data_IF_190416849220
#
_entry.id   IF_190416849220
#
_cell.length_a   1.000
_cell.length_b   1.000
_cell.length_c   1.000
_cell.angle_alpha   90.00
_cell.angle_beta   90.00
_cell.angle_gamma   90.00
#
_symmetry.space_group_name_H-M   'P 1'
#
loop_
_entity.id
_entity.type
_entity.pdbx_description
1 polymer ?
#
# COMPACT_ATOMS: atom_id res chain seq x y z
N UNK A 1 -3.35 16.27 -19.39
CA UNK A 1 -1.79 16.61 -18.32
C UNK A 1 -0.71 16.32 -19.54
N UNK A 2 0.44 17.05 -19.54
CA UNK A 2 1.19 16.32 -20.31
C UNK A 2 2.29 15.38 -19.50
N UNK A 3 2.57 14.37 -19.98
CA UNK A 3 3.29 13.38 -19.65
C UNK A 3 5.00 13.69 -19.20
N UNK A 4 5.52 12.95 -18.19
CA UNK A 4 6.49 12.90 -17.89
C UNK A 4 6.88 14.79 -16.61
N UNK A 5 5.75 15.32 -16.13
CA UNK A 5 5.29 16.65 -15.25
C UNK A 5 5.12 16.28 -14.11
N UNK A 6 6.15 16.68 -13.11
CA UNK A 6 5.31 16.81 -11.89
C UNK A 6 4.45 18.42 -11.58
N UNK A 7 3.00 18.06 -11.33
CA UNK A 7 2.05 18.80 -10.97
C UNK A 7 1.87 19.12 -9.40
N UNK A 8 2.00 20.54 -9.17
CA UNK A 8 1.75 20.85 -7.50
C UNK A 8 0.65 21.47 -7.59
N UNK A 9 -0.59 20.49 -7.39
CA UNK A 9 -2.06 21.11 -7.21
C UNK A 9 -3.05 19.71 -6.30
N UNK A 10 -4.23 20.18 -5.97
CA UNK A 10 -4.76 19.78 -5.34
C UNK A 10 -5.09 18.06 -6.02
N UNK A 11 -5.45 16.96 -5.70
CA UNK A 11 -5.16 15.32 -6.27
C UNK A 11 -6.43 15.22 -6.58
N UNK A 12 -7.48 15.76 -6.15
CA UNK A 12 -8.98 15.20 -7.12
C UNK A 12 -8.84 16.56 -8.21
N UNK A 13 -8.87 17.24 -8.46
CA UNK A 13 -8.42 18.52 -9.30
C UNK A 13 -7.66 17.73 -10.68
N UNK A 14 -6.01 17.36 -10.14
CA UNK A 14 -5.63 16.59 -10.98
C UNK A 14 -6.16 15.63 -11.55
N UNK A 15 -6.67 14.45 -10.59
CA UNK A 15 -7.46 13.45 -11.28
C UNK A 15 -8.33 13.30 -12.26
N UNK A 16 -9.26 14.56 -12.17
CA UNK A 16 -10.19 15.56 -12.96
C UNK A 16 -9.49 15.27 -14.53
N UNK A 17 -8.57 15.74 -14.91
CA UNK A 17 -8.09 16.21 -16.16
C UNK A 17 -7.29 15.11 -16.71
N UNK A 18 -7.01 13.41 -16.22
CA UNK A 18 -6.70 12.36 -16.48
C UNK A 18 -7.89 11.98 -17.43
N UNK A 19 -7.89 11.08 -18.97
CA UNK A 19 -8.96 10.72 -19.66
C UNK A 19 -9.13 9.13 -18.80
N UNK A 20 -10.26 9.19 -19.05
CA UNK A 20 -10.88 7.33 -18.71
C UNK A 20 -9.66 6.62 -19.18
N UNK A 21 -9.52 5.44 -18.35
CA UNK A 21 -9.05 4.19 -18.46
C UNK A 21 -8.14 4.02 -19.48
N UNK A 22 -6.93 5.25 -19.03
CA UNK A 22 -5.62 5.67 -19.93
C UNK A 22 -4.41 5.31 -18.66
N UNK A 23 -4.62 4.91 -17.66
CA UNK A 23 -3.37 4.94 -16.88
C UNK A 23 -3.12 3.17 -16.44
N UNK A 24 -1.99 3.13 -16.70
CA UNK A 24 -1.37 1.22 -16.47
C UNK A 24 -1.23 1.23 -15.09
N UNK A 25 -1.00 2.37 -14.64
CA UNK A 25 -0.74 1.78 -13.37
C UNK A 25 -0.53 2.97 -12.14
N UNK A 26 -1.19 2.67 -10.81
CA UNK A 26 -1.21 3.76 -9.96
C UNK A 26 -0.40 3.60 -8.49
N UNK A 27 0.85 4.73 -8.43
CA UNK A 27 1.03 4.38 -7.34
C UNK A 27 1.08 5.40 -6.56
N UNK A 28 0.11 5.69 -5.24
CA UNK A 28 -0.08 6.74 -4.42
C UNK A 28 0.41 6.33 -3.01
N UNK A 29 0.86 7.67 -2.27
CA UNK A 29 1.11 7.81 -0.59
C UNK A 29 -0.03 8.75 0.08
N UNK A 30 -1.46 8.53 0.08
CA UNK A 30 -2.48 9.65 0.19
C UNK A 30 -2.29 10.38 1.88
N UNK A 31 -2.42 11.14 2.40
CA UNK A 31 -2.63 11.71 3.57
C UNK A 31 -3.36 10.36 4.60
N UNK A 32 -2.81 9.50 5.86
CA UNK A 32 -3.32 9.06 6.71
C UNK A 32 -4.39 9.45 7.90
N UNK A 33 -4.25 10.77 7.83
CA UNK A 33 -5.06 11.28 8.94
C UNK A 33 -4.28 11.15 10.62
N UNK A 34 -3.21 10.68 10.99
CA UNK A 34 -2.16 9.69 11.51
C UNK A 34 -1.36 11.08 12.83
N UNK A 35 -0.97 12.46 12.05
CA UNK A 35 -0.08 13.12 12.30
C UNK A 35 -0.86 14.69 13.27
N UNK A 36 -0.57 15.48 13.49
CA UNK A 36 -1.16 16.62 14.04
C UNK A 36 -0.99 17.89 13.10
N UNK A 37 0.02 17.01 11.79
CA UNK A 37 -0.02 18.42 10.65
C UNK A 37 -1.15 18.14 9.63
N UNK A 38 -1.13 20.08 9.42
CA UNK A 38 -2.08 20.22 8.73
C UNK A 38 -2.25 19.84 7.45
N UNK A 39 -1.66 19.59 6.47
CA UNK A 39 -1.49 18.69 5.16
C UNK A 39 -2.23 17.32 5.76
N UNK A 40 -2.22 16.54 6.34
CA UNK A 40 -2.44 15.14 7.13
C UNK A 40 -3.76 15.08 7.88
N UNK A 41 -4.86 15.75 6.57
CA UNK A 41 -6.22 15.43 7.00
C UNK A 41 -6.63 14.36 5.73
N UNK A 42 -7.87 13.27 7.04
CA UNK A 42 -8.16 12.10 6.24
C UNK A 42 -8.83 12.49 4.43
N UNK A 43 -7.94 11.87 3.79
CA UNK A 43 -8.68 11.77 2.68
C UNK A 43 -9.88 10.72 2.22
N UNK A 44 -11.33 11.51 1.81
CA UNK A 44 -12.30 10.87 1.03
C UNK A 44 -11.63 9.45 0.17
N UNK A 45 -11.80 8.29 0.92
CA UNK A 45 -12.11 7.29 -0.12
C UNK A 45 -12.58 7.03 -0.67
N UNK A 46 -14.33 7.40 -0.72
CA UNK A 46 -15.13 6.79 -1.45
C UNK A 46 -14.89 7.54 -3.26
N UNK A 47 -14.44 9.25 -2.77
CA UNK A 47 -14.26 9.59 -3.92
C UNK A 47 -13.02 9.24 -4.86
N UNK A 48 -11.88 9.24 -3.67
CA UNK A 48 -10.71 8.48 -4.45
C UNK A 48 -10.93 7.41 -4.99
N UNK A 49 -11.65 6.52 -4.94
CA UNK A 49 -11.78 5.48 -5.05
C UNK A 49 -12.63 5.44 -6.70
N UNK A 50 -13.62 6.44 -6.52
CA UNK A 50 -14.19 7.19 -7.97
C UNK A 50 -13.42 7.33 -8.99
N UNK A 51 -12.56 7.96 -8.72
CA UNK A 51 -11.48 8.71 -9.87
C UNK A 51 -10.83 7.59 -9.91
N UNK A 52 -9.67 6.90 -8.90
CA UNK A 52 -9.02 5.69 -9.58
C UNK A 52 -9.84 4.82 -10.43
N UNK A 53 -10.74 3.95 -10.22
CA UNK A 53 -11.81 3.59 -11.12
C UNK A 53 -11.73 4.07 -12.07
N UNK A 54 -12.28 5.22 -12.64
CA UNK A 54 -12.34 5.96 -14.11
C UNK A 54 -11.45 6.02 -14.55
N UNK A 55 -9.67 6.63 -14.00
CA UNK A 55 -8.68 6.65 -15.14
C UNK A 55 -8.30 5.79 -15.06
N UNK A 56 -8.11 4.23 -14.37
CA UNK A 56 -7.59 3.16 -14.58
C UNK A 56 -7.93 2.58 -15.38
N UNK A 57 -7.02 1.21 -16.75
CA UNK A 57 -7.55 0.32 -17.40
C UNK A 57 -7.83 -0.78 -16.49
N UNK A 58 -8.47 -1.75 -17.34
CA UNK A 58 -9.27 -2.89 -16.39
C UNK A 58 -8.25 -4.02 -15.56
N UNK A 59 -7.14 -3.78 -15.87
CA UNK A 59 -6.24 -4.73 -15.68
C UNK A 59 -4.58 -3.86 -14.63
N UNK A 60 -5.08 -2.28 -14.25
CA UNK A 60 -4.00 -1.45 -14.34
C UNK A 60 -4.00 -1.92 -12.65
N UNK A 61 -3.03 -2.24 -12.10
CA UNK A 61 -2.94 -2.26 -10.36
C UNK A 61 -3.40 -0.68 -9.84
N UNK A 62 -3.60 -0.79 -8.68
CA UNK A 62 -3.22 0.36 -7.48
C UNK A 62 -2.43 0.10 -6.41
N UNK A 63 -1.38 0.81 -6.11
CA UNK A 63 -0.29 0.39 -5.43
C UNK A 63 -0.15 1.73 -4.06
N UNK A 64 -1.10 1.62 -2.96
CA UNK A 64 -1.52 2.31 -2.09
C UNK A 64 -0.32 2.32 -0.64
N UNK A 65 0.75 3.10 -0.60
CA UNK A 65 1.32 3.63 0.68
C UNK A 65 0.34 3.49 1.74
N UNK A 66 0.68 3.05 3.06
CA UNK A 66 -0.49 2.81 3.99
C UNK A 66 0.65 2.58 5.53
N UNK A 67 -0.11 2.34 6.54
CA UNK A 67 0.04 2.22 7.85
C UNK A 67 -0.67 2.00 8.84
N UNK A 68 -0.77 1.37 9.72
CA UNK A 68 -1.62 1.26 10.51
C UNK A 68 -2.44 2.41 11.45
N UNK A 69 -3.27 2.86 11.46
CA UNK A 69 -4.88 2.07 11.41
C UNK A 69 -5.15 2.71 9.75
N UNK A 70 -4.89 3.44 9.33
CA UNK A 70 -5.55 3.71 8.09
C UNK A 70 -4.98 2.90 7.09
N UNK A 71 -4.02 1.40 7.08
CA UNK A 71 -4.19 -0.19 6.27
C UNK A 71 -5.44 -0.87 6.30
N UNK A 72 -6.18 -0.70 7.45
CA UNK A 72 -7.53 -1.42 7.70
C UNK A 72 -8.83 -0.68 6.98
N UNK A 73 -8.35 0.98 7.47
CA UNK A 73 -10.02 1.23 6.91
C UNK A 73 -9.32 1.67 5.10
N UNK A 74 -8.47 1.73 4.59
CA UNK A 74 -8.13 1.42 3.32
C UNK A 74 -8.30 0.13 2.41
N UNK A 75 -7.84 -1.09 3.12
CA UNK A 75 -8.75 -2.49 2.79
C UNK A 75 -9.90 -2.39 3.14
N UNK A 76 -11.08 -2.02 4.02
CA UNK A 76 -12.08 -1.90 4.06
C UNK A 76 -13.11 -1.28 2.86
N UNK A 77 -12.27 -0.21 2.98
CA UNK A 77 -13.09 0.71 1.44
C UNK A 77 -13.20 0.10 0.41
N UNK A 78 -12.38 -0.84 0.02
CA UNK A 78 -12.26 -1.47 -0.97
C UNK A 78 -12.45 -3.26 -1.20
N UNK A 79 -12.67 -4.20 -0.10
CA UNK A 79 -12.35 -5.35 -0.25
C UNK A 79 -12.38 -6.02 -1.48
N UNK A 80 -13.51 -5.80 -2.07
CA UNK A 80 -13.47 -6.14 -3.91
C UNK A 80 -12.30 -6.07 -4.44
N UNK A 81 -11.39 -5.30 -4.70
CA UNK A 81 -10.30 -5.29 -5.50
C UNK A 81 -9.58 -5.29 -4.49
N UNK A 82 -9.07 -5.13 -3.63
CA UNK A 82 -7.98 -5.66 -2.25
C UNK A 82 -7.45 -7.22 -2.82
N UNK A 83 -6.33 -6.96 -2.50
CA UNK A 83 -5.45 -8.66 -3.21
C UNK A 83 -4.62 -9.40 -2.67
N UNK A 84 -3.57 -8.58 -1.99
CA UNK A 84 -2.07 -8.87 -0.92
C UNK A 84 -1.74 -7.45 -0.82
N UNK A 85 -0.77 -7.35 0.42
CA UNK A 85 0.23 -6.19 0.86
C UNK A 85 1.33 -6.83 0.56
N UNK A 86 2.34 -5.71 0.37
CA UNK A 86 3.43 -5.98 0.44
C UNK A 86 4.57 -5.00 1.61
N UNK A 87 5.37 -5.91 2.74
CA UNK A 87 6.35 -5.04 3.35
C UNK A 87 7.20 -4.05 2.51
N UNK A 88 7.14 -3.12 3.24
CA UNK A 88 8.28 -1.76 2.41
C UNK A 88 8.99 -1.67 4.03
N UNK A 89 10.07 -2.74 3.89
CA UNK A 89 11.05 -1.90 5.13
C UNK A 89 11.91 -0.89 4.90
N UNK A 90 11.87 -0.23 6.13
CA UNK A 90 12.87 1.09 6.22
C UNK A 90 14.01 0.97 6.52
N UNK A 91 15.05 1.35 5.80
CA UNK A 91 16.04 1.33 6.58
C UNK A 91 16.85 2.53 7.77
N UNK A 92 16.05 3.40 8.15
CA UNK A 92 15.94 3.74 9.21
C UNK A 92 14.04 3.79 9.99
N UNK A 93 14.24 3.16 11.23
CA UNK A 93 13.17 2.91 12.08
C UNK A 93 13.43 4.68 12.22
N UNK A 94 11.27 4.54 12.71
CA UNK A 94 10.33 5.83 12.85
C UNK A 94 10.27 5.74 14.57
N UNK A 95 9.30 6.86 15.02
CA UNK A 95 8.79 6.73 16.15
C UNK A 95 9.71 7.10 17.42
N UNK A 96 10.91 7.54 17.42
CA UNK A 96 12.02 7.60 18.26
C UNK A 96 11.77 8.39 19.75
N UNK A 97 11.07 9.22 19.13
CA UNK A 97 10.04 9.66 20.85
C UNK A 97 9.88 9.24 21.76
N UNK A 98 8.83 8.11 20.91
CA UNK A 98 7.73 6.63 21.81
C UNK A 98 9.20 5.14 22.62
N UNK A 99 10.60 5.66 21.96
CA UNK A 99 11.04 4.28 22.42
C UNK A 99 11.24 3.28 23.55
N UNK A 100 11.16 4.07 24.60
CA UNK A 100 10.81 3.75 25.43
C UNK A 100 9.43 3.47 26.50
N UNK A 101 8.52 3.18 25.10
CA UNK A 101 7.02 3.29 25.62
C UNK A 101 6.79 1.62 24.50
N UNK A 102 7.29 1.69 23.48
CA UNK A 102 7.13 0.78 22.04
C UNK A 102 8.18 0.87 21.51
N UNK A 103 8.01 -0.62 20.58
CA UNK A 103 8.96 -1.00 19.46
C UNK A 103 9.21 0.65 18.44
N UNK A 104 9.99 0.49 17.93
CA UNK A 104 10.01 1.59 16.69
C UNK A 104 9.73 1.03 15.50
N UNK A 105 9.46 1.70 14.42
CA UNK A 105 8.09 1.22 12.90
C UNK A 105 9.20 1.11 12.51
N UNK A 106 9.76 0.33 11.81
CA UNK A 106 10.66 -0.56 10.89
C UNK A 106 10.10 -0.60 9.41
N UNK A 107 8.93 -0.70 9.48
CA UNK A 107 8.19 -0.86 7.58
C UNK A 107 7.24 -0.12 7.82
N UNK A 108 6.30 -0.50 6.55
CA UNK A 108 5.35 0.42 6.00
C UNK A 108 4.62 -0.73 4.97
N UNK A 109 3.47 -0.99 4.88
CA UNK A 109 2.67 -1.48 3.89
C UNK A 109 2.64 -0.75 2.39
N UNK A 110 2.37 -1.46 1.71
CA UNK A 110 2.29 -1.36 -0.02
C UNK A 110 0.58 -2.17 0.11
N UNK A 111 -0.09 -1.62 -0.23
CA UNK A 111 -1.85 -2.51 -0.41
C UNK A 111 -1.85 -2.57 -2.09
N UNK A 112 -2.18 -3.68 -2.47
CA UNK A 112 -2.39 -4.06 -4.00
C UNK A 112 -3.73 -4.16 -4.12
N UNK A 113 -4.30 -3.45 -5.28
CA UNK A 113 -5.35 -3.50 -5.44
C UNK A 113 -5.73 -3.80 -6.96
N UNK A 114 -6.43 -4.35 -7.11
CA UNK A 114 -6.23 -4.52 -8.80
C UNK A 114 -7.91 -5.33 -9.23
N UNK A 115 -8.77 -5.18 -10.50
CA UNK A 115 -10.32 -5.97 -10.87
C UNK A 115 -9.91 -7.13 -11.31
N UNK A 116 -8.91 -6.87 -12.59
CA UNK A 116 -8.32 -7.88 -12.60
C UNK A 116 -6.58 -8.05 -13.42
N UNK A 117 -6.59 -9.43 -13.19
CA UNK A 117 -4.78 -9.61 -13.40
C UNK A 117 -4.05 -8.71 -13.98
N UNK A 118 -3.42 -8.16 -12.93
CA UNK A 118 -2.06 -7.07 -14.03
C UNK A 118 -0.85 -7.60 -14.58
N UNK A 119 -0.08 -7.26 -15.61
CA UNK A 119 0.92 -8.02 -16.06
C UNK A 119 2.17 -7.97 -14.76
N UNK A 120 2.31 -9.09 -14.72
CA UNK A 120 3.56 -9.32 -13.14
C UNK A 120 4.95 -10.18 -14.16
N UNK A 121 5.77 -9.60 -13.91
CA UNK A 121 7.17 -9.82 -14.57
C UNK A 121 8.09 -10.68 -13.34
N UNK A 122 8.02 -11.28 -12.58
CA UNK A 122 8.61 -11.96 -11.32
C UNK A 122 10.08 -11.70 -11.72
N UNK A 123 11.06 -11.60 -10.43
CA UNK A 123 12.47 -11.46 -10.74
C UNK A 123 12.73 -12.55 -9.58
N UNK A 124 13.15 -13.42 -10.72
CA UNK A 124 13.59 -14.94 -9.38
C UNK A 124 14.94 -15.05 -8.84
N UNK A 125 15.08 -14.95 -7.70
CA UNK A 125 16.38 -15.39 -6.86
C UNK A 125 16.58 -16.91 -6.58
N UNK A 126 17.59 -17.30 -6.55
CA UNK A 126 17.61 -18.78 -5.54
C UNK A 126 17.70 -18.68 -4.43
N UNK A 127 16.47 -18.81 -3.90
CA UNK A 127 16.60 -19.73 -2.54
C UNK A 127 17.40 -20.31 -2.56
N UNK A 128 18.12 -20.30 -1.04
CA UNK A 128 18.43 -21.51 0.20
C UNK A 128 17.32 -21.78 0.63
N UNK A 129 16.90 -23.15 0.50
CA UNK A 129 15.77 -24.05 1.34
C UNK A 129 17.39 -24.71 2.29
N UNK A 130 17.55 -23.94 3.61
CA UNK A 130 18.07 -24.61 4.48
C UNK A 130 16.61 -25.78 5.35
N UNK A 131 17.19 -27.23 5.39
CA UNK A 131 16.24 -27.85 6.49
C UNK A 131 16.02 -27.23 7.79
N UNK A 132 16.56 -26.51 8.32
CA UNK A 132 16.06 -26.33 9.67
C UNK A 132 15.30 -25.12 9.48
N UNK A 133 14.56 -24.60 8.43
CA UNK A 133 13.68 -23.32 8.44
C UNK A 133 11.87 -24.64 8.88
N UNK A 134 12.42 -25.50 8.57
CA UNK A 134 11.15 -26.78 8.39
C UNK A 134 10.76 -27.13 9.87
N UNK A 135 12.23 -27.34 10.69
CA UNK A 135 11.90 -27.99 12.16
C UNK A 135 11.42 -26.42 12.76
N UNK A 136 11.71 -25.51 12.81
CA UNK A 136 11.39 -23.68 13.15
C UNK A 136 10.25 -23.87 13.29
N UNK A 137 9.65 -23.81 12.08
CA UNK A 137 8.04 -24.01 11.98
C UNK A 137 7.24 -24.60 12.56
N UNK A 138 7.64 -26.16 12.67
CA UNK A 138 7.15 -27.14 13.37
C UNK A 138 6.91 -26.77 15.08
N UNK A 139 8.04 -26.57 15.17
CA UNK A 139 8.13 -26.31 17.20
C UNK A 139 7.13 -24.72 17.26
N UNK A 140 7.35 -23.79 16.70
CA UNK A 140 6.33 -22.90 16.30
C UNK A 140 4.81 -23.29 16.77
N UNK A 141 4.42 -23.96 15.42
CA UNK A 141 3.01 -24.29 15.36
C UNK A 141 2.32 -25.31 16.27
N UNK A 142 3.70 -26.17 17.44
CA UNK A 142 3.00 -26.79 18.68
C UNK A 142 3.12 -25.81 19.66
N UNK A 143 3.50 -24.87 19.68
CA UNK A 143 3.34 -23.82 20.95
C UNK A 143 2.03 -23.07 20.96
N UNK A 144 1.54 -23.06 19.84
CA UNK A 144 -0.23 -22.18 19.59
C UNK A 144 -1.09 -23.72 19.71
N UNK A 145 -1.38 -24.40 19.55
CA UNK A 145 -2.44 -25.79 19.89
C UNK A 145 -2.60 -26.23 21.20
N UNK A 146 -2.90 -24.96 22.00
CA UNK A 146 -3.67 -25.64 23.65
C UNK A 146 -5.08 -24.61 23.44
#
# INVERSE_FOLDING_TARGET
>A
MELNKIYHMDAFEGLKNIPAASVDMVLTDPPYGTTENKWDMPIDLEALWKELKRITKSNAPILMFSQMPFTAVAVMSNPKMFRYEWIAEKGNATGFLNANRMPLKAHENILVFYKKLPTYNPQMEKGSRTLEAKVEAREIMAIFAL
#
